data_IF_698947625469
#
_entry.id   IF_698947625469
#
_cell.length_a   1.000
_cell.length_b   1.000
_cell.length_c   1.000
_cell.angle_alpha   90.00
_cell.angle_beta   90.00
_cell.angle_gamma   90.00
#
_symmetry.space_group_name_H-M   'P 1'
#
loop_
_entity.id
_entity.type
_entity.pdbx_description
1 polymer ?
#
# COMPACT_ATOMS: atom_id res chain seq x y z
N UNK A 1 17.54 13.74 -21.23
CA UNK A 1 17.61 12.67 -20.56
C UNK A 1 16.38 11.99 -20.97
N UNK A 2 15.22 12.59 -20.63
CA UNK A 2 13.74 11.72 -20.62
C UNK A 2 13.39 10.80 -21.78
N UNK A 3 13.85 11.74 -22.83
CA UNK A 3 13.73 10.70 -24.11
C UNK A 3 14.72 9.40 -24.18
N UNK A 4 15.75 9.50 -23.65
CA UNK A 4 16.94 8.54 -23.82
C UNK A 4 15.92 7.31 -22.45
N UNK A 5 14.81 7.76 -21.87
CA UNK A 5 14.65 6.29 -20.48
C UNK A 5 14.01 5.97 -20.88
N UNK A 6 12.75 7.17 -22.20
CA UNK A 6 11.58 6.58 -22.52
C UNK A 6 11.56 5.54 -23.83
N UNK A 7 12.72 5.65 -24.76
CA UNK A 7 13.42 4.98 -25.05
C UNK A 7 13.97 3.24 -25.08
N UNK A 8 14.36 3.43 -23.88
CA UNK A 8 14.99 2.26 -23.52
C UNK A 8 13.90 1.58 -22.97
N UNK A 9 13.18 2.16 -22.40
CA UNK A 9 11.55 1.39 -21.66
C UNK A 9 11.27 0.56 -22.56
N UNK A 10 10.94 1.67 -23.83
CA UNK A 10 10.40 1.05 -24.99
C UNK A 10 11.19 -0.68 -25.37
N UNK A 11 12.49 -0.34 -25.88
CA UNK A 11 13.91 -1.44 -26.09
C UNK A 11 13.33 -2.17 -25.08
N UNK A 12 13.50 -2.30 -23.69
CA UNK A 12 13.40 -3.33 -22.68
C UNK A 12 11.80 -4.08 -22.82
N UNK A 13 10.96 -3.59 -22.86
CA UNK A 13 9.41 -3.79 -23.17
C UNK A 13 9.52 -5.07 -24.73
N UNK A 14 10.02 -4.19 -25.61
CA UNK A 14 10.19 -5.37 -26.46
C UNK A 14 10.83 -6.75 -26.83
N UNK A 15 12.07 -6.65 -25.93
CA UNK A 15 13.06 -7.88 -25.02
C UNK A 15 12.29 -9.05 -24.50
N UNK A 16 11.81 -7.90 -23.58
CA UNK A 16 11.46 -8.83 -22.32
C UNK A 16 9.22 -9.48 -22.89
N UNK A 17 8.91 -8.99 -24.14
CA UNK A 17 7.97 -9.24 -24.56
C UNK A 17 6.75 -8.90 -23.80
N UNK A 18 6.41 -7.53 -23.41
CA UNK A 18 5.64 -6.98 -22.90
C UNK A 18 5.29 -5.71 -23.40
N UNK A 19 3.90 -5.33 -22.77
CA UNK A 19 3.33 -3.95 -23.35
C UNK A 19 4.11 -3.03 -21.85
N UNK A 20 5.16 -2.29 -21.67
CA UNK A 20 5.96 -1.49 -20.64
C UNK A 20 4.92 -0.06 -19.91
N UNK A 21 3.50 0.00 -21.53
CA UNK A 21 2.67 1.42 -21.31
C UNK A 21 1.78 0.94 -20.30
N UNK A 22 1.22 -0.91 -20.60
CA UNK A 22 0.13 -1.03 -19.94
C UNK A 22 -0.10 -0.83 -17.78
N UNK A 23 -0.73 -0.91 -17.48
CA UNK A 23 -0.99 -1.19 -15.98
C UNK A 23 -2.01 -1.88 -15.83
N UNK A 24 -2.63 -3.00 -16.15
CA UNK A 24 -3.99 -3.22 -15.54
C UNK A 24 -4.37 -4.16 -13.97
N UNK A 25 -3.48 -4.44 -13.31
CA UNK A 25 -3.71 -4.53 -12.16
C UNK A 25 -3.85 -3.33 -10.96
N UNK A 26 -3.08 -2.03 -11.84
CA UNK A 26 -3.72 -0.67 -11.03
C UNK A 26 -5.01 -0.52 -11.46
N UNK A 27 -5.45 -0.90 -12.98
CA UNK A 27 -6.79 -0.66 -12.92
C UNK A 27 -7.80 -1.32 -12.09
N UNK A 28 -7.65 -2.63 -11.97
CA UNK A 28 -8.46 -3.55 -10.81
C UNK A 28 -8.57 -2.89 -9.46
N UNK A 29 -7.33 -2.00 -9.08
CA UNK A 29 -7.72 -1.72 -7.66
C UNK A 29 -7.84 -0.19 -7.12
N UNK A 30 -8.05 0.64 -8.68
CA UNK A 30 -9.21 2.08 -9.12
C UNK A 30 -10.65 1.87 -9.08
N UNK A 31 -11.11 0.36 -9.82
CA UNK A 31 -12.29 -0.44 -9.66
C UNK A 31 -12.72 -0.22 -8.69
N UNK A 32 -11.82 -1.36 -7.66
CA UNK A 32 -11.73 -1.89 -5.94
C UNK A 32 -12.59 -0.23 -5.58
N UNK A 33 -11.74 0.44 -5.35
CA UNK A 33 -12.09 1.72 -4.59
C UNK A 33 -12.83 2.58 -5.20
N UNK A 34 -12.99 3.05 -6.60
CA UNK A 34 -14.93 3.01 -6.72
C UNK A 34 -15.58 2.74 -6.20
N UNK A 35 -15.76 1.25 -6.12
CA UNK A 35 -17.02 0.10 -5.40
C UNK A 35 -17.30 0.40 -4.21
N UNK A 36 -16.02 0.54 -3.39
CA UNK A 36 -15.83 0.74 -2.01
C UNK A 36 -16.40 2.63 -1.64
N UNK A 37 -16.20 3.25 -2.86
CA UNK A 37 -16.79 4.84 -2.38
C UNK A 37 -18.31 4.24 -2.45
N UNK A 38 -18.66 4.08 -3.69
CA UNK A 38 -20.13 4.05 -4.39
C UNK A 38 -21.04 3.69 -3.18
N UNK A 39 -20.27 2.34 -2.37
CA UNK A 39 -20.89 1.21 -1.10
C UNK A 39 -21.34 2.16 -0.23
N UNK A 40 -20.88 3.23 0.37
CA UNK A 40 -20.65 4.01 1.16
C UNK A 40 -19.78 3.79 2.38
N UNK A 41 -18.64 3.72 2.64
CA UNK A 41 -17.23 3.39 3.16
C UNK A 41 -17.99 2.89 4.21
N UNK A 42 -18.19 2.04 4.79
CA UNK A 42 -18.68 1.24 5.80
C UNK A 42 -17.53 0.37 6.62
N UNK A 43 -16.45 0.66 7.36
CA UNK A 43 -15.59 -0.25 7.77
C UNK A 43 -14.78 -1.05 6.74
N UNK A 44 -13.50 -0.84 7.01
CA UNK A 44 -13.30 -2.27 6.06
C UNK A 44 -12.86 -3.63 6.92
N UNK A 45 -12.24 -4.65 6.94
CA UNK A 45 -12.37 -5.75 7.93
C UNK A 45 -12.32 -5.35 8.78
N UNK A 46 -12.93 -5.85 10.40
CA UNK A 46 -12.16 -5.43 11.52
C UNK A 46 -11.48 -5.78 11.98
N UNK A 47 -10.99 -4.95 12.60
CA UNK A 47 -9.28 -4.84 13.26
C UNK A 47 -9.52 -6.38 14.44
N UNK A 48 -8.25 -7.40 13.85
CA UNK A 48 -8.02 -8.33 14.62
C UNK A 48 -7.45 -8.29 16.15
N UNK A 49 -7.05 -6.88 16.53
CA UNK A 49 -6.60 -6.29 17.82
C UNK A 49 -6.69 -4.57 17.71
N UNK A 50 -6.61 -4.10 18.90
CA UNK A 50 -6.33 -3.06 18.87
C UNK A 50 -5.14 -2.69 19.99
N UNK A 51 -4.15 -1.98 19.70
CA UNK A 51 -2.85 -1.89 20.96
C UNK A 51 -2.83 -0.59 21.17
N UNK A 52 -3.26 -0.02 21.92
CA UNK A 52 -3.34 1.28 22.17
C UNK A 52 -3.88 2.62 21.64
N UNK A 53 -3.71 2.88 20.74
CA UNK A 53 -4.15 3.93 19.65
C UNK A 53 -4.34 3.50 17.89
N UNK A 54 -3.56 1.81 18.16
CA UNK A 54 -3.96 1.77 17.08
C UNK A 54 -4.49 0.54 16.63
N UNK A 55 -5.19 0.10 15.16
CA UNK A 55 -6.12 -0.86 15.31
C UNK A 55 -5.37 -1.45 14.22
N UNK A 56 -5.12 -3.22 14.25
CA UNK A 56 -4.75 -3.60 13.64
C UNK A 56 -5.51 -4.67 12.76
N UNK A 57 -5.53 -4.91 11.64
CA UNK A 57 -5.99 -5.96 10.68
C UNK A 57 -4.58 -6.45 9.90
N UNK A 58 -5.37 -7.74 9.51
CA UNK A 58 -4.93 -8.58 9.06
C UNK A 58 -5.55 -8.98 7.21
N UNK A 59 -4.92 -9.15 6.36
CA UNK A 59 -4.81 -9.18 5.19
C UNK A 59 -4.32 -10.44 4.03
N UNK A 60 -4.97 -11.54 3.92
CA UNK A 60 -4.00 -12.27 3.01
C UNK A 60 -3.37 -13.48 3.44
N UNK A 61 -4.12 -14.07 5.03
CA UNK A 61 -3.87 -15.53 5.05
C UNK A 61 -3.46 -15.17 6.75
N UNK A 62 -3.68 -16.63 7.28
CA UNK A 62 -3.44 -16.48 8.84
C UNK A 62 -1.93 -16.10 9.63
N UNK A 63 -1.12 -15.25 8.86
CA UNK A 63 0.45 -14.86 9.07
C UNK A 63 0.28 -14.02 10.70
N UNK A 64 -0.68 -13.72 10.79
CA UNK A 64 -1.10 -13.13 12.53
C UNK A 64 -1.12 -13.56 13.56
N UNK A 65 -1.32 -14.65 13.62
CA UNK A 65 -1.35 -16.13 13.92
C UNK A 65 -1.87 -15.34 16.01
N UNK A 66 -1.59 -15.60 16.68
CA UNK A 66 -1.50 -15.27 18.24
C UNK A 66 -1.14 -13.63 18.93
N UNK A 67 -0.50 -12.66 17.43
CA UNK A 67 -0.04 -11.59 17.92
C UNK A 67 -0.93 -10.61 18.36
N UNK A 68 -0.96 -10.05 19.41
CA UNK A 68 -1.99 -9.27 19.97
C UNK A 68 -1.52 -7.43 20.79
N UNK A 69 -0.03 -7.44 19.88
CA UNK A 69 0.74 -6.06 20.17
C UNK A 69 0.92 -5.65 19.07
N UNK A 70 1.11 -4.69 18.77
CA UNK A 70 1.72 -4.29 17.54
C UNK A 70 3.26 -4.56 17.30
N UNK A 71 4.03 -4.27 17.84
CA UNK A 71 5.18 -5.32 17.78
C UNK A 71 5.39 -6.60 17.73
N UNK A 72 4.52 -7.58 17.90
CA UNK A 72 4.42 -8.92 17.60
C UNK A 72 3.73 -9.30 16.37
N UNK A 73 2.78 -8.05 15.69
CA UNK A 73 2.15 -8.00 14.79
C UNK A 73 3.19 -7.48 13.30
N UNK A 74 4.16 -7.13 14.02
CA UNK A 74 5.30 -6.14 12.77
C UNK A 74 5.92 -7.56 12.82
N UNK A 75 6.30 -8.24 14.00
CA UNK A 75 7.33 -9.55 14.02
C UNK A 75 7.08 -10.57 12.87
N UNK A 76 5.55 -11.07 13.27
CA UNK A 76 4.41 -11.48 12.63
C UNK A 76 4.67 -11.41 10.79
N UNK A 77 4.67 -10.55 10.97
CA UNK A 77 4.40 -10.12 9.19
C UNK A 77 5.68 -9.88 8.46
N UNK A 78 6.64 -9.20 9.64
CA UNK A 78 8.11 -9.55 8.63
C UNK A 78 9.15 -10.95 8.53
N UNK A 79 8.01 -12.23 9.69
CA UNK A 79 8.66 -13.78 9.45
C UNK A 79 8.09 -14.29 7.90
N UNK A 80 7.11 -13.66 7.55
CA UNK A 80 5.98 -14.08 5.66
C UNK A 80 7.53 -13.41 4.70
N UNK A 81 8.46 -12.96 5.06
CA UNK A 81 9.44 -12.50 4.12
C UNK A 81 10.28 -13.59 3.79
N UNK A 82 10.40 -13.53 2.44
CA UNK A 82 11.02 -14.82 1.46
C UNK A 82 12.68 -14.18 2.04
N UNK A 83 13.49 -15.15 2.31
CA UNK A 83 14.82 -14.96 2.50
C UNK A 83 15.95 -14.51 1.00
N UNK A 84 15.45 -14.70 0.04
CA UNK A 84 16.05 -14.47 -1.45
C UNK A 84 15.46 -13.68 -1.87
N UNK A 85 14.14 -13.99 -2.48
CA UNK A 85 13.50 -12.53 -3.47
C UNK A 85 12.56 -11.66 -2.53
N UNK A 86 12.55 -11.84 -1.49
CA UNK A 86 11.59 -10.87 -0.54
C UNK A 86 11.96 -9.57 -0.80
N UNK A 87 10.69 -8.38 -0.75
CA UNK A 87 11.03 -6.95 -0.13
C UNK A 87 9.47 -6.68 0.15
N UNK A 88 9.70 -5.38 1.28
CA UNK A 88 9.09 -4.78 2.04
C UNK A 88 8.33 -3.79 1.21
N UNK A 89 6.67 -3.54 1.21
CA UNK A 89 6.48 -2.23 0.50
C UNK A 89 5.75 -1.09 2.00
N UNK A 90 6.04 -0.27 2.20
CA UNK A 90 5.46 0.75 3.48
C UNK A 90 4.40 1.81 2.53
N UNK A 91 3.33 1.94 2.82
CA UNK A 91 2.15 2.53 1.87
C UNK A 91 1.75 3.06 2.99
N UNK A 92 1.52 4.66 3.15
CA UNK A 92 1.04 5.49 4.00
C UNK A 92 0.24 6.27 3.40
N UNK A 93 -0.91 6.39 3.79
CA UNK A 93 -2.16 7.11 3.74
C UNK A 93 -2.39 8.00 4.77
N UNK A 94 -1.02 8.82 5.36
CA UNK A 94 -1.22 9.72 6.24
C UNK A 94 -0.75 11.14 5.87
N UNK A 95 -0.52 12.00 6.70
CA UNK A 95 -0.46 13.64 6.90
C UNK A 95 1.36 13.79 6.77
N UNK A 96 1.49 13.67 5.42
CA UNK A 96 2.92 13.64 4.36
C UNK A 96 3.58 14.66 5.45
N UNK A 97 3.21 16.01 5.98
CA UNK A 97 3.74 16.74 6.38
C UNK A 97 4.20 16.23 7.98
N UNK A 98 3.63 16.09 8.70
CA UNK A 98 2.94 15.92 10.01
C UNK A 98 3.89 14.53 10.54
N UNK A 99 3.54 13.58 9.06
CA UNK A 99 4.20 12.37 9.40
C UNK A 99 5.78 12.02 8.51
N UNK A 100 6.15 12.81 8.30
CA UNK A 100 7.44 12.90 7.40
C UNK A 100 8.45 11.85 8.08
N UNK A 101 8.36 11.72 9.46
CA UNK A 101 9.77 11.00 10.35
C UNK A 101 9.37 9.31 9.68
N UNK A 102 7.97 9.17 8.76
CA UNK A 102 7.80 7.78 8.84
C UNK A 102 8.68 7.21 7.51
N UNK A 103 9.40 8.36 6.67
CA UNK A 103 10.02 7.85 6.10
C UNK A 103 11.30 7.30 5.99
N UNK A 104 12.02 7.37 7.70
CA UNK A 104 13.14 6.46 7.78
C UNK A 104 12.31 5.04 7.85
N UNK A 105 11.19 4.22 7.74
CA UNK A 105 10.80 3.48 8.34
C UNK A 105 11.38 2.49 7.28
N UNK A 106 11.54 2.66 6.31
CA UNK A 106 12.24 1.95 5.42
C UNK A 106 13.47 1.55 5.90
N UNK A 107 14.10 2.46 6.04
CA UNK A 107 15.59 1.87 6.23
C UNK A 107 15.55 0.96 7.96
N UNK A 108 15.28 1.60 8.66
CA UNK A 108 14.85 0.88 9.76
C UNK A 108 14.60 -0.90 9.64
N UNK A 109 13.58 -0.85 8.11
CA UNK A 109 12.90 -3.08 8.27
C UNK A 109 14.36 -2.84 7.30
N UNK A 110 14.88 -2.53 6.51
CA UNK A 110 16.06 -2.48 5.56
C UNK A 110 17.16 -3.07 6.72
N UNK A 111 17.71 -2.84 7.89
CA UNK A 111 18.72 -2.49 8.87
C UNK A 111 18.66 -3.98 9.19
N UNK A 112 17.13 -4.21 9.59
CA UNK A 112 16.57 -5.41 10.69
C UNK A 112 16.61 -6.76 9.52
N UNK A 113 15.91 -6.49 8.63
CA UNK A 113 15.85 -8.07 8.02
C UNK A 113 16.86 -8.36 6.58
N UNK A 114 17.71 -7.09 6.30
CA UNK A 114 18.81 -7.15 5.15
C UNK A 114 17.88 -7.30 3.86
N UNK A 115 16.44 -6.92 4.09
CA UNK A 115 15.83 -6.96 2.39
C UNK A 115 15.32 -6.11 2.01
N UNK A 116 15.12 -5.29 0.85
CA UNK A 116 15.04 -4.45 0.36
C UNK A 116 13.50 -3.74 0.69
N UNK A 117 13.31 -2.66 1.18
CA UNK A 117 12.21 -1.62 1.85
C UNK A 117 11.96 -0.55 1.13
N UNK A 118 10.55 -0.19 0.32
CA UNK A 118 10.17 0.37 -0.03
C UNK A 118 9.13 1.24 1.14
N UNK A 119 9.24 2.81 0.70
CA UNK A 119 8.39 3.69 1.62
C UNK A 119 7.62 4.32 0.08
N UNK A 120 6.56 4.49 0.73
CA UNK A 120 5.82 5.76 -0.16
C UNK A 120 3.95 6.48 0.23
N UNK A 121 4.04 7.43 0.18
CA UNK A 121 3.02 8.04 0.10
C UNK A 121 1.09 7.94 -0.52
N UNK A 122 0.90 7.48 -0.10
CA UNK A 122 -0.77 7.49 -0.89
C UNK A 122 -1.34 8.41 -1.46
N UNK A 123 -1.86 8.63 -2.69
CA UNK A 123 -2.50 7.21 -3.61
C UNK A 123 -1.75 6.89 -4.58
N UNK A 124 -0.01 7.16 -4.19
CA UNK A 124 0.81 6.80 -5.54
C UNK A 124 0.65 5.33 -6.13
N UNK A 125 0.15 4.54 -5.11
CA UNK A 125 0.13 2.71 -5.33
C UNK A 125 -1.47 2.67 -6.30
N UNK A 126 -2.39 3.49 -6.92
CA UNK A 126 -3.10 3.46 -7.64
C UNK A 126 -2.12 4.19 -8.86
N UNK A 127 -1.27 4.03 -9.32
CA UNK A 127 -0.51 4.45 -10.30
C UNK A 127 0.45 3.22 -10.58
N UNK A 128 1.30 3.67 -11.55
CA UNK A 128 2.93 2.60 -11.86
C UNK A 128 3.16 2.15 -11.08
N UNK A 129 3.62 2.82 -9.33
CA UNK A 129 4.00 2.53 -8.74
C UNK A 129 3.37 0.97 -8.00
N UNK A 130 2.09 1.24 -8.21
CA UNK A 130 1.63 -0.33 -7.58
C UNK A 130 1.57 -1.36 -8.74
N UNK A 131 1.31 -1.35 -10.06
CA UNK A 131 1.51 -2.21 -10.64
C UNK A 131 2.53 -3.22 -10.61
N UNK A 132 3.88 -2.82 -9.75
CA UNK A 132 4.63 -4.03 -9.13
C UNK A 132 4.24 -4.69 -8.46
N UNK A 133 3.57 -3.96 -7.28
CA UNK A 133 3.24 -4.65 -6.09
C UNK A 133 1.65 -5.60 -6.35
N UNK A 134 1.15 -5.43 -7.33
CA UNK A 134 -0.26 -5.88 -7.66
C UNK A 134 0.35 -7.03 -8.72
N UNK A 135 0.86 -6.75 -9.88
CA UNK A 135 1.10 -7.68 -11.12
C UNK A 135 2.49 -8.59 -10.81
N UNK A 136 3.32 -8.00 -10.15
CA UNK A 136 4.60 -8.68 -10.60
C UNK A 136 4.60 -9.98 -9.43
N UNK A 137 5.67 -10.70 -8.62
CA UNK A 137 6.28 -11.90 -8.40
C UNK A 137 5.28 -11.86 -7.11
N UNK A 138 4.57 -12.99 -6.37
CA UNK A 138 4.19 -12.86 -5.23
C UNK A 138 5.00 -12.76 -4.01
N UNK A 139 6.24 -11.62 -3.75
CA UNK A 139 7.50 -12.00 -2.85
C UNK A 139 7.44 -10.91 -2.19
N UNK A 140 6.20 -9.85 -2.57
CA UNK A 140 6.66 -8.43 -1.77
C UNK A 140 5.44 -8.97 -0.49
N UNK A 141 6.24 -8.00 0.87
CA UNK A 141 5.37 -8.20 1.95
C UNK A 141 4.98 -6.73 2.17
N UNK A 142 3.74 -6.78 2.37
CA UNK A 142 2.46 -4.97 2.62
C UNK A 142 2.38 -4.39 4.07
N UNK A 143 2.96 -3.35 4.25
CA UNK A 143 2.74 -2.40 5.85
C UNK A 143 1.45 -1.55 5.03
N UNK A 144 0.56 -1.26 5.04
CA UNK A 144 -0.21 0.04 4.74
C UNK A 144 -0.58 0.47 6.14
N UNK A 145 -0.06 1.68 6.07
CA UNK A 145 -0.45 2.73 7.62
C UNK A 145 -2.00 3.73 6.89
N UNK A 146 -2.74 3.61 7.86
CA UNK A 146 -3.80 4.32 7.18
C UNK A 146 -4.01 5.56 8.94
N UNK A 147 -4.93 6.19 8.68
CA UNK A 147 -5.61 7.02 9.83
C UNK A 147 -6.75 7.81 9.28
N UNK A 148 -7.69 7.65 10.58
CA UNK A 148 -8.96 8.61 10.25
C UNK A 148 -8.22 10.17 10.57
N UNK A 149 -9.28 11.37 9.68
CA UNK A 149 -9.19 13.03 9.53
C UNK A 149 -9.11 12.90 11.04
N UNK A 150 -8.34 14.16 11.97
CA UNK A 150 -8.90 14.68 12.96
C UNK A 150 -10.57 16.00 12.35
N UNK A 151 -10.09 15.99 11.13
CA UNK A 151 -11.10 17.19 10.94
C UNK A 151 -11.20 16.57 9.34
N UNK A 152 -12.62 16.58 8.85
CA UNK A 152 -13.07 16.00 7.29
C UNK A 152 -13.64 17.44 6.44
N UNK A 153 -13.30 16.85 5.16
CA UNK A 153 -13.95 18.14 4.38
C UNK A 153 -14.68 17.47 3.21
N UNK A 154 -15.61 18.23 3.32
CA UNK A 154 -17.27 18.16 1.99
C UNK A 154 -15.88 18.42 0.72
N UNK A 155 -16.18 17.65 -0.59
CA UNK A 155 -15.86 17.92 -1.87
C UNK A 155 -16.83 18.63 -2.33
N UNK A 156 -17.43 20.06 -2.93
CA UNK A 156 -18.28 20.54 -3.67
C UNK A 156 -18.76 19.64 -4.94
N UNK A 157 -19.96 19.70 -4.64
CA UNK A 157 -20.73 18.40 -5.66
C UNK A 157 -20.32 17.66 -5.84
N UNK A 158 -20.00 16.54 -4.69
CA UNK A 158 -19.72 15.16 -3.93
C UNK A 158 -20.84 14.55 -3.03
N UNK A 159 -21.23 13.11 -2.33
CA UNK A 159 -21.93 13.16 -1.99
C UNK A 159 -20.95 12.49 -0.67
N UNK A 160 -19.55 12.68 -1.09
CA UNK A 160 -18.71 11.70 0.11
C UNK A 160 -17.32 12.83 0.21
N UNK A 161 -17.35 12.41 1.38
CA UNK A 161 -15.66 13.66 1.45
C UNK A 161 -14.41 13.48 1.45
N UNK A 162 -13.73 14.52 1.29
CA UNK A 162 -12.05 14.21 1.16
C UNK A 162 -11.76 13.03 1.67
N UNK A 163 -11.86 12.56 3.20
CA UNK A 163 -11.54 11.71 3.94
C UNK A 163 -12.24 10.50 3.81
N UNK A 164 -13.18 10.19 3.07
CA UNK A 164 -13.87 9.11 2.44
C UNK A 164 -13.46 8.75 1.16
N UNK A 165 -12.89 9.52 0.14
CA UNK A 165 -12.37 9.29 -0.40
C UNK A 165 -10.94 9.10 -0.46
N UNK A 166 -10.04 9.53 0.83
CA UNK A 166 -8.70 8.48 0.62
C UNK A 166 -8.91 7.81 1.17
N UNK A 167 -9.63 7.19 2.18
CA UNK A 167 -10.28 5.72 2.59
C UNK A 167 -10.28 4.72 1.59
N UNK A 168 -10.86 4.88 0.40
CA UNK A 168 -11.66 4.23 -0.72
C UNK A 168 -10.31 4.02 -1.25
N UNK A 169 -9.53 4.90 -1.43
CA UNK A 169 -8.02 4.74 -2.46
C UNK A 169 -7.04 3.73 -1.42
N UNK A 170 -7.27 4.22 -0.49
CA UNK A 170 -6.22 2.84 0.87
C UNK A 170 -6.87 1.88 0.87
N UNK A 171 -8.57 1.66 0.64
CA UNK A 171 -8.87 -0.07 0.70
C UNK A 171 -8.67 -0.47 -0.56
N UNK A 172 -9.03 0.13 -1.90
CA UNK A 172 -8.99 -0.43 -2.97
C UNK A 172 -7.35 -0.62 -3.11
N UNK A 173 -6.41 -0.36 -2.62
CA UNK A 173 -5.15 -0.84 -3.00
C UNK A 173 -4.86 -2.07 -2.13
N UNK A 174 -5.37 -2.13 -1.13
CA UNK A 174 -5.32 -3.20 -0.34
C UNK A 174 -6.04 -4.67 -0.25
N UNK A 175 -7.04 -4.18 -1.63
CA UNK A 175 -7.71 -5.36 -2.30
C UNK A 175 -7.34 -5.84 -3.48
#
# INVERSE_FOLDING_TARGET
QFLLWEVATAVAGRLLGINPFDQPDVESAKAAARDLLDAGISGGEAAAFVDGAVEVRSMGGDWLGSASTLDQAIDALLSELDETSGYVAVMAYLDREGDAALEGVARAIFERTGRPCTFGWGPRFLHSTGQYHKGGPATGVYLQLTASPSADLDIPGREFTLGQFIASQAGGDAS
#
